data_IF_633763502471
#
_entry.id   IF_633763502471
#
_cell.length_a   1.000
_cell.length_b   1.000
_cell.length_c   1.000
_cell.angle_alpha   90.00
_cell.angle_beta   90.00
_cell.angle_gamma   90.00
#
_symmetry.space_group_name_H-M   'P 1'
#
loop_
_entity.id
_entity.type
_entity.pdbx_description
1 polymer ?
2 non-polymer ?
3 non-polymer ?
4 non-polymer ?
5 water ?
#
# COMPACT_ATOMS: atom_id res chain seq x y z
N UNK A 6 13.08 -27.40 17.75
CA UNK A 6 12.70 -26.79 19.07
C UNK A 6 12.14 -25.35 18.92
N UNK A 7 11.49 -24.81 19.96
CA UNK A 7 11.03 -23.38 19.98
C UNK A 7 10.97 -22.70 21.39
N UNK A 8 10.31 -21.53 21.48
CA UNK A 8 10.24 -20.74 22.74
C UNK A 8 9.20 -21.27 23.77
N UNK A 9 8.25 -22.09 23.27
CA UNK A 9 7.17 -22.68 24.08
C UNK A 9 7.67 -23.94 24.77
N UNK A 10 8.72 -24.54 24.22
CA UNK A 10 9.33 -25.75 24.77
C UNK A 10 10.86 -25.80 24.59
N UNK A 11 11.55 -24.93 25.33
CA UNK A 11 13.00 -24.98 25.54
C UNK A 11 13.19 -24.85 27.06
N UNK A 12 14.23 -25.46 27.64
CA UNK A 12 14.47 -25.38 29.10
C UNK A 12 14.86 -23.94 29.55
N UNK A 13 14.16 -23.42 30.57
CA UNK A 13 14.41 -22.05 31.09
C UNK A 13 15.33 -22.12 32.33
N UNK A 14 16.63 -21.97 32.10
CA UNK A 14 17.69 -22.19 33.14
C UNK A 14 17.95 -21.05 34.16
N UNK A 15 17.72 -19.80 33.73
CA UNK A 15 17.96 -18.58 34.54
C UNK A 15 17.04 -18.37 35.75
N UNK A 16 15.77 -18.83 35.65
CA UNK A 16 14.66 -18.51 36.62
C UNK A 16 15.06 -18.30 38.11
N UNK A 17 15.20 -17.03 38.54
CA UNK A 17 15.96 -16.80 39.75
C UNK A 17 15.17 -17.06 41.05
N UNK A 18 15.85 -17.48 42.12
CA UNK A 18 15.17 -17.70 43.40
C UNK A 18 14.47 -16.44 43.89
N UNK A 19 13.15 -16.54 44.05
CA UNK A 19 12.34 -15.42 44.54
C UNK A 19 12.60 -15.05 46.03
N UNK A 20 13.72 -14.38 46.27
CA UNK A 20 14.10 -13.94 47.61
C UNK A 20 13.88 -12.43 47.79
N UNK A 21 13.94 -11.94 49.04
CA UNK A 21 13.87 -10.49 49.25
C UNK A 21 14.90 -9.71 48.45
N UNK A 22 16.07 -10.28 48.26
CA UNK A 22 17.15 -9.56 47.65
C UNK A 22 16.82 -9.50 46.18
N UNK A 23 16.24 -10.59 45.64
CA UNK A 23 15.85 -10.58 44.25
C UNK A 23 14.78 -9.51 43.97
N UNK A 24 13.76 -9.43 44.82
CA UNK A 24 12.67 -8.50 44.56
C UNK A 24 13.16 -7.03 44.66
N UNK A 25 14.12 -6.81 45.57
CA UNK A 25 14.78 -5.50 45.75
C UNK A 25 15.58 -5.03 44.52
N UNK A 26 16.36 -5.94 43.92
CA UNK A 26 17.01 -5.74 42.63
C UNK A 26 16.03 -5.43 41.50
N UNK A 27 14.87 -6.06 41.50
CA UNK A 27 13.81 -5.83 40.51
C UNK A 27 13.16 -4.45 40.73
N UNK A 28 12.94 -4.10 41.99
CA UNK A 28 12.49 -2.76 42.35
C UNK A 28 13.54 -1.76 41.84
N UNK A 29 14.79 -2.13 41.97
CA UNK A 29 15.87 -1.29 41.57
C UNK A 29 15.84 -1.13 40.05
N UNK A 30 15.62 -2.24 39.32
CA UNK A 30 15.47 -2.19 37.85
C UNK A 30 14.42 -1.15 37.45
N UNK A 31 13.20 -1.24 37.99
CA UNK A 31 12.12 -0.31 37.65
C UNK A 31 12.55 1.13 37.79
N UNK A 32 13.27 1.43 38.87
CA UNK A 32 13.70 2.80 39.18
C UNK A 32 14.67 3.34 38.15
N UNK A 33 15.56 2.49 37.68
CA UNK A 33 16.68 2.91 36.84
C UNK A 33 16.43 2.76 35.36
N UNK A 34 15.20 2.48 34.97
CA UNK A 34 14.81 2.20 33.57
C UNK A 34 15.51 1.01 32.93
N UNK A 35 15.66 -0.06 33.70
CA UNK A 35 16.29 -1.30 33.25
C UNK A 35 15.23 -2.36 33.18
N UNK A 36 15.27 -3.18 32.13
CA UNK A 36 14.38 -4.33 32.03
C UNK A 36 15.21 -5.54 31.71
N UNK A 37 15.19 -6.57 32.56
CA UNK A 37 16.13 -7.65 32.30
C UNK A 37 15.68 -8.54 31.14
N UNK A 38 16.67 -9.13 30.48
CA UNK A 38 16.41 -9.81 29.23
C UNK A 38 15.71 -11.10 29.50
N UNK A 39 16.05 -11.69 30.64
CA UNK A 39 15.79 -13.09 30.82
C UNK A 39 14.31 -13.43 30.79
N UNK A 40 13.54 -12.60 31.50
CA UNK A 40 12.09 -12.74 31.66
C UNK A 40 11.23 -12.61 30.37
N UNK A 41 11.87 -12.44 29.22
CA UNK A 41 11.11 -12.21 28.00
C UNK A 41 11.80 -12.40 26.63
N UNK A 42 12.97 -13.04 26.59
CA UNK A 42 13.66 -13.25 25.31
C UNK A 42 12.68 -13.63 24.17
N UNK A 43 11.76 -14.56 24.46
CA UNK A 43 10.81 -15.10 23.46
C UNK A 43 9.85 -14.12 22.83
N UNK A 44 9.26 -13.24 23.64
CA UNK A 44 8.45 -12.12 23.13
C UNK A 44 9.27 -11.36 22.08
N UNK A 45 10.46 -10.94 22.51
CA UNK A 45 11.37 -10.11 21.74
C UNK A 45 11.87 -10.76 20.45
N UNK A 46 12.05 -12.08 20.45
CA UNK A 46 12.77 -12.74 19.36
C UNK A 46 12.11 -14.02 18.90
N UNK A 47 10.99 -13.89 18.16
CA UNK A 47 10.21 -15.08 17.83
C UNK A 47 10.89 -15.99 16.84
N UNK A 48 10.29 -17.15 16.63
CA UNK A 48 10.84 -18.17 15.74
C UNK A 48 10.68 -17.68 14.30
N UNK A 49 9.54 -17.05 14.00
CA UNK A 49 9.25 -16.40 12.73
C UNK A 49 8.33 -15.22 12.99
N UNK A 50 8.20 -14.29 12.04
CA UNK A 50 7.34 -13.16 12.34
C UNK A 50 5.97 -13.59 12.88
N UNK A 51 5.53 -12.90 13.90
CA UNK A 51 4.24 -13.21 14.44
C UNK A 51 3.58 -11.86 14.68
N UNK A 52 2.94 -11.36 13.64
CA UNK A 52 2.48 -9.99 13.63
C UNK A 52 1.34 -9.68 14.60
N UNK A 53 1.39 -8.49 15.18
CA UNK A 53 0.27 -7.97 15.93
C UNK A 53 -0.91 -7.71 15.02
N UNK A 54 -0.67 -7.28 13.76
CA UNK A 54 -1.77 -7.10 12.82
C UNK A 54 -2.33 -8.45 12.39
N UNK A 55 -3.54 -8.41 11.88
CA UNK A 55 -4.30 -9.62 11.66
C UNK A 55 -4.76 -9.54 10.24
N UNK A 56 -4.83 -10.70 9.54
CA UNK A 56 -5.43 -10.72 8.21
C UNK A 56 -6.89 -10.20 8.29
N UNK A 57 -7.26 -9.29 7.41
CA UNK A 57 -8.58 -8.71 7.49
C UNK A 57 -9.02 -8.30 6.11
N UNK A 58 -10.33 -8.38 5.82
CA UNK A 58 -10.93 -7.95 4.56
C UNK A 58 -11.88 -6.81 4.89
N UNK A 59 -11.90 -5.79 4.02
CA UNK A 59 -12.92 -4.74 4.05
C UNK A 59 -13.79 -4.80 2.80
N UNK A 60 -15.12 -4.83 2.99
CA UNK A 60 -16.04 -4.97 1.87
C UNK A 60 -16.25 -3.62 1.23
N UNK A 61 -16.02 -3.52 -0.07
CA UNK A 61 -16.16 -2.26 -0.78
C UNK A 61 -17.53 -1.61 -0.62
N UNK A 62 -18.60 -2.39 -0.75
CA UNK A 62 -19.97 -1.85 -0.64
C UNK A 62 -20.12 -1.16 0.72
N UNK A 63 -19.55 -1.79 1.78
CA UNK A 63 -19.43 -1.19 3.12
C UNK A 63 -18.66 0.13 3.09
N UNK A 64 -17.44 0.13 2.53
CA UNK A 64 -16.61 1.34 2.45
C UNK A 64 -17.31 2.49 1.69
N UNK A 65 -17.87 2.17 0.53
CA UNK A 65 -18.72 3.06 -0.22
C UNK A 65 -19.88 3.67 0.60
N UNK A 66 -20.62 2.84 1.33
CA UNK A 66 -21.75 3.36 2.10
C UNK A 66 -21.26 4.41 3.09
N UNK A 67 -20.24 4.06 3.88
CA UNK A 67 -19.69 4.97 4.89
C UNK A 67 -18.98 6.21 4.27
N UNK A 68 -18.49 6.07 3.04
CA UNK A 68 -17.84 7.19 2.34
C UNK A 68 -18.86 8.19 1.86
N UNK A 69 -19.95 7.72 1.28
CA UNK A 69 -21.01 8.59 0.85
C UNK A 69 -21.60 9.36 2.03
N UNK A 70 -21.84 8.65 3.13
CA UNK A 70 -22.45 9.24 4.30
C UNK A 70 -21.52 10.29 4.87
N UNK A 71 -20.22 10.00 4.92
CA UNK A 71 -19.24 11.03 5.29
C UNK A 71 -19.38 12.27 4.41
N UNK A 72 -19.64 12.05 3.11
CA UNK A 72 -19.94 13.11 2.18
C UNK A 72 -21.11 13.97 2.61
N UNK A 73 -22.10 13.38 3.27
CA UNK A 73 -23.22 14.17 3.77
C UNK A 73 -22.80 14.96 5.01
N UNK A 74 -22.34 14.25 6.02
CA UNK A 74 -22.23 14.81 7.33
C UNK A 74 -21.07 15.79 7.60
N UNK A 75 -20.04 15.82 6.75
CA UNK A 75 -18.75 16.53 7.04
C UNK A 75 -18.07 17.13 5.79
N UNK A 76 -17.61 18.42 5.82
CA UNK A 76 -16.85 18.84 4.63
C UNK A 76 -15.35 18.50 4.78
N UNK A 77 -14.67 18.42 3.64
CA UNK A 77 -13.23 18.23 3.54
C UNK A 77 -12.67 19.64 3.72
N UNK A 78 -11.49 19.74 4.34
CA UNK A 78 -11.11 21.00 4.93
C UNK A 78 -9.64 21.27 5.14
N UNK A 79 -9.28 21.58 6.38
CA UNK A 79 -7.98 22.22 6.66
C UNK A 79 -7.28 21.77 7.94
N UNK A 80 -8.02 21.40 8.96
CA UNK A 80 -7.35 20.71 10.08
C UNK A 80 -7.23 19.23 9.75
N UNK A 81 -8.38 18.67 9.32
CA UNK A 81 -8.60 17.26 9.07
C UNK A 81 -7.99 16.92 7.75
N UNK A 82 -7.78 17.97 6.94
CA UNK A 82 -7.03 17.91 5.66
C UNK A 82 -7.78 17.13 4.52
N UNK A 83 -8.19 15.89 4.85
CA UNK A 83 -8.91 14.99 3.94
C UNK A 83 -10.16 14.33 4.62
N UNK A 84 -11.28 14.27 3.90
CA UNK A 84 -12.41 13.39 4.28
C UNK A 84 -12.06 11.99 3.78
N UNK A 85 -11.22 11.33 4.55
CA UNK A 85 -10.72 10.02 4.22
C UNK A 85 -10.92 9.05 5.39
N UNK A 86 -11.22 7.80 5.03
CA UNK A 86 -11.60 6.75 5.97
C UNK A 86 -10.48 5.71 5.98
N UNK A 87 -9.74 5.63 7.09
CA UNK A 87 -8.53 4.82 7.17
C UNK A 87 -8.90 3.45 7.68
N UNK A 88 -8.40 2.41 7.01
CA UNK A 88 -8.64 1.03 7.41
C UNK A 88 -7.72 0.68 8.58
N UNK A 89 -8.30 0.49 9.74
CA UNK A 89 -7.56 0.19 10.96
C UNK A 89 -7.54 -1.32 11.20
N UNK A 90 -6.35 -1.87 11.37
CA UNK A 90 -6.26 -3.29 11.65
C UNK A 90 -6.78 -3.61 13.07
N UNK A 91 -7.70 -4.59 13.19
CA UNK A 91 -8.12 -4.96 14.56
C UNK A 91 -6.93 -5.29 15.50
N UNK A 92 -5.82 -5.75 14.96
CA UNK A 92 -4.76 -6.20 15.85
C UNK A 92 -3.78 -5.13 16.29
N UNK A 93 -3.95 -3.92 15.75
CA UNK A 93 -3.03 -2.82 16.00
C UNK A 93 -3.53 -1.75 16.96
N UNK A 94 -4.22 -2.20 18.01
CA UNK A 94 -4.48 -1.39 19.23
C UNK A 94 -5.13 0.01 19.11
N UNK A 95 -6.08 0.13 18.18
CA UNK A 95 -6.74 1.39 17.91
C UNK A 95 -6.08 2.33 16.89
N UNK A 96 -4.85 2.01 16.43
CA UNK A 96 -4.15 2.88 15.50
C UNK A 96 -4.77 2.83 14.08
N UNK A 97 -4.69 3.92 13.32
CA UNK A 97 -5.27 3.93 12.01
C UNK A 97 -4.30 3.36 10.99
N UNK A 98 -3.91 2.12 11.23
CA UNK A 98 -2.84 1.43 10.52
C UNK A 98 -3.38 0.14 9.89
N UNK A 99 -3.30 -0.03 8.58
CA UNK A 99 -3.79 -1.28 8.05
C UNK A 99 -2.76 -2.41 8.33
N UNK A 100 -1.48 -2.04 8.40
CA UNK A 100 -0.38 -2.92 8.78
C UNK A 100 0.58 -2.08 9.61
N UNK A 101 1.62 -2.68 10.23
CA UNK A 101 2.57 -1.85 10.99
C UNK A 101 3.33 -0.78 10.15
N UNK A 102 3.41 -1.04 8.85
CA UNK A 102 4.13 -0.17 7.94
C UNK A 102 3.25 0.80 7.14
N UNK A 103 2.02 0.40 6.76
CA UNK A 103 1.20 1.18 5.79
C UNK A 103 -0.13 1.69 6.29
N UNK A 104 -0.48 2.87 5.81
CA UNK A 104 -1.83 3.40 5.97
C UNK A 104 -2.55 3.16 4.67
N UNK A 105 -3.80 2.77 4.77
CA UNK A 105 -4.62 2.48 3.60
C UNK A 105 -5.93 3.20 3.86
N UNK A 106 -6.42 3.98 2.89
CA UNK A 106 -7.56 4.85 3.17
C UNK A 106 -8.47 5.05 2.00
N UNK A 107 -9.76 5.24 2.26
CA UNK A 107 -10.63 5.63 1.17
C UNK A 107 -11.07 7.09 1.25
N UNK A 108 -10.69 7.87 0.23
CA UNK A 108 -10.92 9.28 0.25
C UNK A 108 -12.07 9.56 -0.66
N UNK A 109 -13.04 10.32 -0.13
CA UNK A 109 -14.23 10.73 -0.86
C UNK A 109 -14.09 12.21 -1.17
N UNK A 110 -14.27 12.59 -2.43
CA UNK A 110 -14.23 14.02 -2.78
C UNK A 110 -15.49 14.32 -3.55
N UNK A 111 -16.31 15.18 -2.94
CA UNK A 111 -17.61 15.54 -3.47
C UNK A 111 -17.51 16.65 -4.49
N UNK A 112 -18.64 16.95 -5.14
CA UNK A 112 -18.71 17.87 -6.27
C UNK A 112 -18.02 19.20 -6.02
N UNK A 113 -17.20 19.61 -6.98
CA UNK A 113 -16.61 20.95 -6.96
C UNK A 113 -15.66 21.21 -5.77
N UNK A 114 -15.51 20.22 -4.89
CA UNK A 114 -14.62 20.35 -3.73
C UNK A 114 -13.15 20.36 -4.08
N UNK A 115 -12.37 21.00 -3.21
CA UNK A 115 -10.94 20.94 -3.32
C UNK A 115 -10.27 20.62 -1.97
N UNK A 116 -9.01 20.16 -2.08
CA UNK A 116 -8.08 19.94 -0.97
C UNK A 116 -6.87 20.88 -1.17
N UNK A 117 -6.19 21.24 -0.10
CA UNK A 117 -5.19 22.31 -0.34
C UNK A 117 -3.75 21.79 -0.46
N UNK A 118 -2.89 22.61 -1.06
CA UNK A 118 -1.46 22.29 -1.29
C UNK A 118 -0.63 22.01 0.01
N UNK A 119 -0.34 20.74 0.34
CA UNK A 119 0.60 20.47 1.44
C UNK A 119 1.75 19.56 0.98
N UNK A 120 2.78 19.42 1.82
CA UNK A 120 3.77 18.32 1.69
C UNK A 120 4.24 17.78 3.03
N UNK A 121 4.60 16.51 2.99
CA UNK A 121 5.17 15.79 4.12
C UNK A 121 6.30 14.82 3.66
N UNK A 122 7.20 14.45 4.57
CA UNK A 122 8.22 13.47 4.23
C UNK A 122 7.62 12.12 3.84
N UNK A 123 6.39 11.84 4.30
CA UNK A 123 5.77 10.52 4.11
C UNK A 123 5.45 10.25 2.65
N UNK A 124 5.74 9.05 2.17
CA UNK A 124 5.52 8.75 0.75
C UNK A 124 4.06 8.35 0.50
N UNK A 125 3.50 8.76 -0.63
CA UNK A 125 2.06 8.56 -0.86
C UNK A 125 1.70 8.14 -2.30
N UNK A 126 0.62 7.41 -2.46
CA UNK A 126 0.04 7.24 -3.77
C UNK A 126 -1.50 7.28 -3.65
N UNK A 127 -2.14 7.50 -4.79
CA UNK A 127 -3.58 7.62 -4.97
C UNK A 127 -4.04 6.59 -6.00
N UNK A 128 -4.87 5.63 -5.64
CA UNK A 128 -5.37 4.69 -6.66
C UNK A 128 -6.90 4.70 -6.80
N UNK A 129 -7.36 5.06 -8.03
CA UNK A 129 -8.78 5.28 -8.40
C UNK A 129 -9.50 4.08 -8.99
N UNK A 130 -10.46 3.48 -8.26
CA UNK A 130 -11.19 2.27 -8.76
C UNK A 130 -12.48 2.64 -9.54
N UNK A 131 -13.05 3.79 -9.19
CA UNK A 131 -14.30 4.29 -9.72
C UNK A 131 -14.28 5.79 -9.55
N UNK A 132 -14.56 6.52 -10.63
CA UNK A 132 -14.57 7.97 -10.53
C UNK A 132 -13.97 8.56 -11.76
N UNK A 133 -13.97 9.88 -11.87
CA UNK A 133 -13.40 10.55 -13.06
C UNK A 133 -13.26 12.05 -12.79
N UNK A 134 -12.45 12.70 -13.60
CA UNK A 134 -12.37 14.17 -13.60
C UNK A 134 -12.04 14.92 -12.33
N UNK A 135 -11.45 14.25 -11.32
CA UNK A 135 -10.64 14.96 -10.27
C UNK A 135 -9.20 15.11 -10.75
N UNK A 136 -8.51 16.13 -10.27
CA UNK A 136 -7.15 16.43 -10.68
C UNK A 136 -6.25 16.74 -9.46
N UNK A 137 -5.16 15.99 -9.28
CA UNK A 137 -4.19 16.29 -8.22
C UNK A 137 -3.05 17.08 -8.78
N UNK A 138 -2.75 18.24 -8.21
CA UNK A 138 -1.65 19.03 -8.71
C UNK A 138 -0.42 18.67 -7.89
N UNK A 139 0.64 18.16 -8.53
CA UNK A 139 1.87 17.78 -7.82
C UNK A 139 3.03 18.74 -8.17
N UNK A 140 3.60 19.42 -7.17
CA UNK A 140 4.64 20.39 -7.44
C UNK A 140 4.20 21.29 -8.64
N UNK A 141 2.94 21.79 -8.61
CA UNK A 141 2.40 22.62 -9.70
C UNK A 141 1.92 21.93 -10.99
N UNK A 142 2.03 20.62 -11.07
CA UNK A 142 1.82 19.89 -12.33
C UNK A 142 0.48 19.11 -12.23
N UNK A 143 -0.59 19.64 -12.85
CA UNK A 143 -1.91 18.99 -12.69
C UNK A 143 -1.93 17.61 -13.32
N UNK A 144 -2.37 16.64 -12.53
CA UNK A 144 -2.39 15.26 -12.93
C UNK A 144 -3.82 14.74 -12.83
N UNK A 145 -4.52 14.68 -13.97
CA UNK A 145 -5.88 14.10 -14.09
C UNK A 145 -5.97 12.73 -13.44
N UNK A 146 -7.10 12.36 -12.84
CA UNK A 146 -7.28 11.04 -12.20
C UNK A 146 -8.49 10.32 -12.82
N UNK A 147 -8.37 9.00 -13.10
CA UNK A 147 -9.54 8.16 -13.50
C UNK A 147 -9.45 6.60 -13.27
N UNK A 148 -10.54 5.87 -13.45
CA UNK A 148 -10.57 4.43 -13.08
C UNK A 148 -9.32 3.72 -13.60
N UNK A 149 -8.62 3.06 -12.68
CA UNK A 149 -7.40 2.29 -12.94
C UNK A 149 -6.09 3.07 -12.80
N UNK A 150 -6.15 4.36 -12.52
CA UNK A 150 -4.95 5.17 -12.54
C UNK A 150 -4.24 5.14 -11.21
N UNK A 151 -2.93 4.81 -11.21
CA UNK A 151 -2.08 5.02 -10.04
C UNK A 151 -1.47 6.37 -10.18
N UNK A 152 -1.69 7.26 -9.22
CA UNK A 152 -0.90 8.48 -9.20
C UNK A 152 0.06 8.36 -8.05
N UNK A 153 1.26 8.88 -8.24
CA UNK A 153 2.24 8.96 -7.17
C UNK A 153 2.31 10.38 -6.58
N UNK A 154 2.73 10.46 -5.32
CA UNK A 154 2.87 11.69 -4.60
C UNK A 154 4.06 11.45 -3.67
N UNK A 155 5.26 11.42 -4.25
CA UNK A 155 6.38 11.00 -3.46
C UNK A 155 6.62 12.02 -2.36
N UNK A 156 7.30 11.56 -1.30
CA UNK A 156 7.63 12.42 -0.16
C UNK A 156 8.24 13.75 -0.52
N UNK A 157 7.80 14.79 0.20
CA UNK A 157 8.32 16.17 0.11
C UNK A 157 7.91 16.97 -1.14
N UNK A 158 6.98 16.40 -1.93
CA UNK A 158 6.32 17.05 -3.08
C UNK A 158 5.00 17.68 -2.69
N UNK A 159 4.87 18.99 -2.93
CA UNK A 159 3.57 19.69 -2.74
C UNK A 159 2.39 18.98 -3.48
N UNK A 160 1.23 18.89 -2.85
CA UNK A 160 0.08 18.32 -3.55
C UNK A 160 -1.30 18.79 -2.99
N UNK A 161 -2.27 19.05 -3.89
CA UNK A 161 -3.69 19.31 -3.54
C UNK A 161 -4.65 18.77 -4.60
N UNK A 162 -5.91 18.56 -4.22
CA UNK A 162 -6.92 17.81 -5.00
C UNK A 162 -8.21 18.59 -5.41
N UNK A 163 -8.31 19.18 -6.63
CA UNK A 163 -9.56 19.85 -7.17
C UNK A 163 -10.56 18.99 -7.98
N UNK A 164 -11.84 18.93 -7.59
CA UNK A 164 -12.81 18.14 -8.36
C UNK A 164 -13.56 18.93 -9.41
N UNK A 165 -13.32 18.68 -10.70
CA UNK A 165 -13.91 19.51 -11.76
C UNK A 165 -15.37 19.24 -12.17
N UNK A 166 -16.08 18.36 -11.48
CA UNK A 166 -17.42 17.98 -11.92
C UNK A 166 -18.41 17.88 -10.76
N UNK A 167 -19.69 17.82 -11.11
CA UNK A 167 -20.75 17.58 -10.15
C UNK A 167 -20.75 16.14 -9.65
N UNK A 168 -19.68 15.40 -9.92
CA UNK A 168 -19.62 14.04 -9.42
C UNK A 168 -18.69 13.82 -8.23
N UNK A 169 -19.09 12.93 -7.32
CA UNK A 169 -18.12 12.58 -6.33
C UNK A 169 -17.04 11.65 -6.95
N UNK A 170 -15.86 11.62 -6.34
CA UNK A 170 -14.83 10.64 -6.65
C UNK A 170 -14.29 9.90 -5.44
N UNK A 171 -14.19 8.58 -5.57
CA UNK A 171 -13.59 7.75 -4.54
C UNK A 171 -12.28 7.07 -4.99
N UNK A 172 -11.24 7.26 -4.19
CA UNK A 172 -9.97 6.62 -4.45
C UNK A 172 -9.33 5.97 -3.21
N UNK A 173 -8.17 5.33 -3.35
CA UNK A 173 -7.50 4.93 -2.14
C UNK A 173 -6.20 5.68 -1.99
N UNK A 174 -5.95 6.15 -0.76
CA UNK A 174 -4.63 6.56 -0.35
C UNK A 174 -3.87 5.36 0.11
N UNK A 175 -2.59 5.32 -0.22
CA UNK A 175 -1.67 4.41 0.47
C UNK A 175 -0.48 5.21 0.94
N UNK A 176 -0.07 5.03 2.21
CA UNK A 176 1.10 5.76 2.66
C UNK A 176 1.90 4.97 3.63
N UNK A 177 3.15 5.37 3.81
CA UNK A 177 3.97 4.82 4.85
C UNK A 177 3.84 5.63 6.15
N UNK A 178 2.64 6.13 6.49
CA UNK A 178 2.40 6.86 7.78
C UNK A 178 2.78 5.98 8.98
N UNK A 179 2.29 4.69 8.99
CA UNK A 179 2.61 3.82 10.15
C UNK A 179 4.13 3.58 10.34
N UNK A 180 4.89 3.33 9.28
CA UNK A 180 6.35 3.31 9.37
C UNK A 180 6.86 4.65 9.90
N UNK A 181 6.48 5.73 9.24
CA UNK A 181 7.06 7.03 9.51
C UNK A 181 6.77 7.50 10.91
N UNK A 182 5.59 7.21 11.43
CA UNK A 182 5.29 7.57 12.80
C UNK A 182 6.13 6.81 13.83
N UNK A 183 6.16 5.49 13.73
CA UNK A 183 6.87 4.64 14.63
C UNK A 183 8.37 4.87 14.60
N UNK A 184 8.95 5.16 13.41
CA UNK A 184 10.37 5.46 13.28
C UNK A 184 10.80 6.95 13.40
N UNK A 185 9.87 7.85 13.68
CA UNK A 185 10.20 9.30 13.89
C UNK A 185 10.89 10.00 12.71
N UNK A 186 10.19 9.98 11.59
CA UNK A 186 10.81 10.33 10.35
C UNK A 186 9.94 11.40 9.65
N UNK A 187 8.84 11.80 10.30
CA UNK A 187 7.86 12.71 9.69
C UNK A 187 8.14 14.21 9.74
N UNK A 188 7.97 14.87 8.60
CA UNK A 188 7.93 16.33 8.51
C UNK A 188 6.71 16.71 7.70
N UNK A 189 6.26 17.96 7.85
CA UNK A 189 5.03 18.42 7.25
C UNK A 189 5.00 19.93 7.07
N UNK A 190 4.63 20.37 5.87
CA UNK A 190 4.46 21.79 5.53
C UNK A 190 3.15 22.15 4.82
N UNK A 191 2.84 23.46 4.91
CA UNK A 191 1.65 24.00 4.30
C UNK A 191 1.95 24.70 2.98
N UNK A 192 0.98 24.53 2.09
CA UNK A 192 0.86 25.27 0.85
C UNK A 192 -0.55 25.83 0.83
N UNK A 193 -1.10 26.03 -0.36
CA UNK A 193 -2.38 26.76 -0.52
C UNK A 193 -3.72 25.95 -0.33
N UNK A 194 -4.79 26.69 0.01
CA UNK A 194 -6.19 26.18 0.14
C UNK A 194 -6.95 25.99 -1.19
N UNK A 195 -6.55 26.72 -2.22
CA UNK A 195 -6.94 26.39 -3.59
C UNK A 195 -5.77 25.51 -4.04
N UNK A 196 -6.01 24.57 -4.97
CA UNK A 196 -4.86 23.94 -5.64
C UNK A 196 -4.12 25.02 -6.48
N UNK A 197 -2.80 24.88 -6.59
CA UNK A 197 -1.90 25.90 -7.15
C UNK A 197 -2.19 26.26 -8.63
N UNK A 198 -2.77 25.34 -9.38
CA UNK A 198 -2.96 25.50 -10.82
C UNK A 198 -4.30 24.87 -11.22
N UNK A 199 -5.32 25.72 -11.42
CA UNK A 199 -6.66 25.20 -11.66
C UNK A 199 -6.86 24.59 -13.05
N UNK A 200 -5.94 24.89 -13.96
CA UNK A 200 -5.90 24.26 -15.29
C UNK A 200 -6.12 22.72 -15.22
N UNK A 201 -6.70 22.17 -16.27
CA UNK A 201 -7.10 20.78 -16.26
C UNK A 201 -6.52 19.91 -17.42
N UNK A 202 -5.20 20.07 -17.75
CA UNK A 202 -4.63 19.51 -18.98
C UNK A 202 -4.75 17.99 -18.99
N UNK A 203 -5.21 17.43 -20.10
CA UNK A 203 -5.62 16.01 -20.17
C UNK A 203 -4.48 15.00 -19.79
N UNK A 204 -3.22 15.45 -19.95
CA UNK A 204 -2.02 14.71 -19.49
C UNK A 204 -1.05 15.69 -18.85
N UNK A 205 -0.22 15.17 -17.93
CA UNK A 205 0.63 16.01 -17.13
C UNK A 205 1.98 16.13 -17.77
N UNK A 206 2.73 17.20 -17.43
CA UNK A 206 4.09 17.37 -17.96
C UNK A 206 4.94 16.12 -17.75
N UNK A 207 4.96 15.61 -16.51
CA UNK A 207 5.76 14.41 -16.14
C UNK A 207 5.52 13.23 -17.06
N UNK A 208 4.23 12.94 -17.28
CA UNK A 208 3.79 11.94 -18.23
C UNK A 208 4.40 12.20 -19.60
N UNK A 209 4.36 13.48 -19.98
CA UNK A 209 4.66 13.84 -21.36
C UNK A 209 6.16 13.79 -21.62
N UNK A 210 7.00 13.99 -20.59
CA UNK A 210 8.46 13.77 -20.71
C UNK A 210 8.79 12.24 -20.65
N UNK A 211 8.12 11.57 -19.71
CA UNK A 211 8.56 10.29 -19.17
C UNK A 211 7.76 9.08 -19.58
N UNK A 212 6.56 9.23 -20.13
CA UNK A 212 5.86 8.05 -20.54
C UNK A 212 6.10 7.57 -21.97
N UNK A 213 7.31 7.76 -22.48
CA UNK A 213 7.64 7.16 -23.77
C UNK A 213 8.55 5.96 -23.61
N UNK A 214 8.08 4.79 -24.03
CA UNK A 214 8.74 3.54 -23.62
C UNK A 214 10.19 3.49 -24.08
N UNK A 215 11.10 3.19 -23.17
CA UNK A 215 12.53 3.10 -23.46
C UNK A 215 13.24 4.39 -23.85
N UNK A 216 12.62 5.54 -23.55
CA UNK A 216 13.20 6.83 -23.90
C UNK A 216 13.42 7.72 -22.68
N UNK A 217 14.52 8.46 -22.65
CA UNK A 217 14.76 9.34 -21.53
C UNK A 217 15.13 10.71 -22.06
N UNK A 218 14.52 11.80 -21.54
CA UNK A 218 14.87 13.14 -21.93
C UNK A 218 16.28 13.49 -21.52
N UNK A 219 17.01 14.24 -22.34
CA UNK A 219 18.40 14.54 -21.98
C UNK A 219 18.40 15.59 -20.90
N UNK A 220 17.24 16.14 -20.58
CA UNK A 220 17.17 17.17 -19.55
C UNK A 220 16.92 16.52 -18.21
N UNK A 221 16.64 15.20 -18.24
CA UNK A 221 16.37 14.32 -17.08
C UNK A 221 17.34 13.12 -16.90
N UNK A 222 18.65 13.36 -17.06
CA UNK A 222 19.69 12.32 -17.04
C UNK A 222 20.06 11.85 -15.62
N UNK A 223 19.80 12.74 -14.65
CA UNK A 223 19.97 12.45 -13.25
C UNK A 223 18.93 11.42 -12.75
N UNK A 224 19.39 10.42 -12.00
CA UNK A 224 18.46 9.47 -11.36
C UNK A 224 17.71 10.09 -10.18
N UNK A 225 16.55 9.54 -9.86
CA UNK A 225 15.71 10.12 -8.82
C UNK A 225 15.46 9.03 -7.78
N UNK A 226 15.13 9.41 -6.54
CA UNK A 226 14.84 8.40 -5.49
C UNK A 226 13.40 7.88 -5.62
N UNK A 227 12.50 8.78 -6.03
CA UNK A 227 11.14 8.37 -6.41
C UNK A 227 10.92 8.60 -7.90
N UNK A 228 9.79 8.12 -8.38
CA UNK A 228 9.57 8.13 -9.79
C UNK A 228 9.09 9.50 -10.28
N UNK A 229 9.55 9.98 -11.44
CA UNK A 229 8.94 11.16 -11.98
C UNK A 229 7.62 10.91 -12.73
N UNK A 230 7.15 9.66 -12.81
CA UNK A 230 5.92 9.45 -13.54
C UNK A 230 4.77 9.80 -12.60
N UNK A 231 4.06 10.88 -12.91
CA UNK A 231 3.00 11.31 -12.05
C UNK A 231 1.83 10.37 -12.10
N UNK A 232 1.57 9.76 -13.26
CA UNK A 232 0.44 8.84 -13.39
C UNK A 232 0.76 7.57 -14.20
N UNK A 233 0.39 6.42 -13.70
CA UNK A 233 0.49 5.18 -14.48
C UNK A 233 -0.93 4.83 -14.90
N UNK A 234 -1.28 5.12 -16.15
CA UNK A 234 -2.69 5.03 -16.56
C UNK A 234 -3.19 3.63 -16.83
N UNK A 235 -4.46 3.44 -16.54
CA UNK A 235 -5.12 2.20 -16.80
C UNK A 235 -4.75 1.55 -18.15
N UNK A 236 -4.77 2.36 -19.23
CA UNK A 236 -4.56 1.81 -20.57
C UNK A 236 -3.32 0.93 -20.63
N UNK A 237 -2.17 1.54 -20.31
CA UNK A 237 -0.90 0.88 -20.43
C UNK A 237 -0.89 -0.35 -19.52
N UNK A 238 -1.37 -0.17 -18.27
CA UNK A 238 -1.45 -1.29 -17.32
C UNK A 238 -2.25 -2.44 -17.91
N UNK A 239 -3.41 -2.10 -18.51
CA UNK A 239 -4.28 -3.08 -19.12
C UNK A 239 -3.60 -3.84 -20.30
N UNK A 240 -3.03 -3.08 -21.22
CA UNK A 240 -2.41 -3.68 -22.36
C UNK A 240 -1.24 -4.57 -21.93
N UNK A 241 -0.41 -4.08 -21.00
CA UNK A 241 0.69 -4.93 -20.53
C UNK A 241 0.17 -6.30 -20.10
N UNK A 242 -0.89 -6.30 -19.30
CA UNK A 242 -1.38 -7.54 -18.69
C UNK A 242 -1.91 -8.49 -19.75
N UNK A 243 -2.65 -7.94 -20.73
CA UNK A 243 -3.21 -8.66 -21.88
C UNK A 243 -2.12 -9.33 -22.73
N UNK A 244 -1.14 -8.55 -23.18
CA UNK A 244 0.04 -9.10 -23.88
C UNK A 244 0.66 -10.29 -23.13
N UNK A 245 0.83 -10.17 -21.82
CA UNK A 245 1.42 -11.28 -21.08
C UNK A 245 0.57 -12.56 -21.23
N UNK A 246 -0.74 -12.37 -21.37
CA UNK A 246 -1.67 -13.51 -21.51
C UNK A 246 -1.71 -14.07 -22.95
N UNK A 247 -1.76 -13.17 -23.93
CA UNK A 247 -1.49 -13.52 -25.31
C UNK A 247 -0.14 -14.24 -25.53
N UNK A 248 0.96 -13.71 -24.98
CA UNK A 248 2.26 -14.40 -25.04
C UNK A 248 2.18 -15.85 -24.50
N UNK A 249 1.50 -16.03 -23.36
CA UNK A 249 1.23 -17.34 -22.79
C UNK A 249 0.45 -18.27 -23.78
N UNK A 250 -0.64 -17.75 -24.36
CA UNK A 250 -1.37 -18.47 -25.42
C UNK A 250 -0.42 -18.94 -26.52
N UNK A 251 0.56 -18.11 -26.83
CA UNK A 251 1.48 -18.34 -27.92
C UNK A 251 2.66 -19.22 -27.50
N UNK A 252 2.61 -19.78 -26.30
CA UNK A 252 3.74 -20.55 -25.75
C UNK A 252 5.05 -19.80 -25.39
N UNK A 253 5.01 -18.48 -25.23
CA UNK A 253 6.22 -17.72 -24.89
C UNK A 253 6.23 -17.38 -23.44
N UNK A 254 7.41 -17.42 -22.80
CA UNK A 254 7.57 -16.84 -21.43
C UNK A 254 7.08 -15.35 -21.27
N UNK A 255 6.39 -15.06 -20.16
CA UNK A 255 5.79 -13.77 -19.91
C UNK A 255 5.19 -13.78 -18.52
N UNK A 256 4.10 -14.52 -18.37
CA UNK A 256 3.43 -14.66 -17.09
C UNK A 256 4.40 -15.04 -15.92
N UNK A 257 4.08 -14.67 -14.70
CA UNK A 257 4.90 -15.10 -13.55
C UNK A 257 4.75 -16.57 -13.25
N UNK A 258 3.50 -17.03 -13.36
CA UNK A 258 3.12 -18.39 -13.12
C UNK A 258 1.99 -18.69 -14.08
N UNK A 259 1.67 -19.95 -14.26
CA UNK A 259 0.71 -20.31 -15.29
C UNK A 259 -0.62 -19.62 -15.10
N UNK A 260 -1.05 -18.89 -16.10
CA UNK A 260 -2.32 -18.15 -16.05
C UNK A 260 -2.28 -16.88 -15.23
N UNK A 261 -1.11 -16.59 -14.64
CA UNK A 261 -0.93 -15.47 -13.69
C UNK A 261 -0.12 -14.32 -14.32
N UNK A 262 -0.78 -13.40 -15.02
CA UNK A 262 -0.06 -12.22 -15.56
C UNK A 262 0.12 -11.17 -14.46
N UNK A 263 1.20 -10.37 -14.55
CA UNK A 263 1.56 -9.40 -13.49
C UNK A 263 2.69 -8.45 -13.87
N UNK A 264 2.55 -7.19 -13.43
CA UNK A 264 3.55 -6.12 -13.62
C UNK A 264 3.79 -5.33 -12.34
N UNK A 265 4.94 -4.69 -12.26
CA UNK A 265 5.31 -3.85 -11.13
C UNK A 265 5.41 -2.44 -11.67
N UNK A 266 4.87 -1.49 -10.93
CA UNK A 266 5.04 -0.08 -11.29
C UNK A 266 6.47 0.30 -10.88
N UNK A 267 7.17 1.00 -11.79
CA UNK A 267 8.57 1.26 -11.56
C UNK A 267 8.95 2.73 -11.77
N UNK A 268 10.02 3.16 -11.09
CA UNK A 268 10.73 4.43 -11.34
C UNK A 268 11.56 4.29 -12.61
N UNK A 269 11.15 4.97 -13.71
CA UNK A 269 11.96 4.68 -14.93
C UNK A 269 13.45 5.12 -14.92
N UNK A 270 13.85 5.93 -13.93
CA UNK A 270 15.23 6.42 -13.94
C UNK A 270 16.14 5.30 -13.47
N UNK A 271 15.55 4.39 -12.67
CA UNK A 271 16.28 3.27 -12.06
C UNK A 271 15.77 1.87 -12.38
N UNK A 272 14.52 1.70 -12.85
CA UNK A 272 13.95 0.32 -12.97
C UNK A 272 13.54 -0.28 -11.61
N UNK A 273 13.72 0.51 -10.54
CA UNK A 273 13.40 0.06 -9.18
C UNK A 273 12.00 0.48 -8.76
N UNK A 274 11.75 0.52 -7.45
CA UNK A 274 10.36 0.70 -6.99
C UNK A 274 9.90 2.12 -7.16
N UNK A 275 8.60 2.35 -7.15
CA UNK A 275 8.10 3.72 -7.36
C UNK A 275 8.59 4.72 -6.32
N UNK A 276 8.69 4.26 -5.08
CA UNK A 276 9.05 5.13 -3.96
C UNK A 276 9.97 4.37 -2.95
N UNK A 277 10.71 5.09 -2.09
CA UNK A 277 11.61 4.30 -1.24
C UNK A 277 10.97 3.23 -0.36
N UNK A 278 9.75 3.45 0.10
CA UNK A 278 9.12 2.56 1.08
C UNK A 278 7.98 1.66 0.55
N UNK A 279 7.53 1.87 -0.69
CA UNK A 279 6.29 1.24 -1.15
C UNK A 279 6.48 0.68 -2.49
N UNK A 280 6.08 -0.59 -2.64
CA UNK A 280 5.97 -1.28 -3.95
C UNK A 280 4.50 -1.35 -4.41
N UNK A 281 4.24 -1.15 -5.70
CA UNK A 281 2.92 -1.25 -6.26
C UNK A 281 3.02 -2.26 -7.39
N UNK A 282 2.05 -3.13 -7.51
CA UNK A 282 2.00 -4.08 -8.61
C UNK A 282 0.55 -4.14 -9.12
N UNK A 283 0.33 -4.69 -10.31
CA UNK A 283 -1.03 -5.06 -10.72
C UNK A 283 -1.06 -6.56 -11.22
N UNK A 284 -2.08 -7.31 -10.83
CA UNK A 284 -2.13 -8.74 -11.23
C UNK A 284 -3.46 -9.01 -11.98
N UNK A 285 -3.40 -9.84 -13.02
CA UNK A 285 -4.57 -10.33 -13.74
C UNK A 285 -4.46 -11.83 -13.79
N UNK A 286 -5.28 -12.55 -13.01
CA UNK A 286 -5.39 -14.04 -13.08
C UNK A 286 -6.48 -14.48 -14.06
N UNK A 287 -6.18 -15.51 -14.87
CA UNK A 287 -7.17 -16.22 -15.72
C UNK A 287 -8.17 -16.90 -14.81
N UNK A 288 -9.39 -16.99 -15.30
CA UNK A 288 -10.43 -17.74 -14.63
C UNK A 288 -9.92 -19.15 -14.40
N UNK A 289 -10.05 -19.61 -13.16
CA UNK A 289 -9.61 -20.96 -12.75
C UNK A 289 -8.25 -21.05 -12.06
N UNK A 290 -7.50 -19.94 -12.11
CA UNK A 290 -6.13 -19.93 -11.62
C UNK A 290 -6.10 -19.94 -10.10
N UNK A 291 -5.22 -20.75 -9.51
CA UNK A 291 -4.99 -20.67 -8.05
C UNK A 291 -3.50 -20.59 -7.77
N UNK A 292 -3.08 -19.46 -7.20
CA UNK A 292 -1.63 -19.23 -6.96
C UNK A 292 -1.03 -20.18 -5.89
N UNK A 293 0.24 -20.50 -6.00
CA UNK A 293 0.89 -21.30 -4.97
C UNK A 293 0.85 -20.50 -3.65
N UNK A 294 0.77 -21.19 -2.51
CA UNK A 294 0.78 -20.48 -1.22
C UNK A 294 2.16 -19.82 -1.00
N UNK A 295 2.16 -18.56 -0.55
CA UNK A 295 3.40 -17.85 -0.25
C UNK A 295 3.41 -17.35 1.17
N UNK A 296 4.61 -17.30 1.73
CA UNK A 296 4.86 -16.56 2.96
C UNK A 296 5.89 -15.54 2.56
N UNK A 297 5.64 -14.26 2.79
CA UNK A 297 6.63 -13.26 2.52
C UNK A 297 6.80 -12.37 3.72
N UNK A 298 8.02 -11.91 3.98
CA UNK A 298 8.21 -10.96 5.06
C UNK A 298 7.63 -9.60 4.69
N UNK A 299 7.06 -8.90 5.67
CA UNK A 299 6.39 -7.61 5.48
C UNK A 299 4.96 -7.80 5.06
N UNK A 300 4.24 -6.69 5.03
CA UNK A 300 2.79 -6.69 4.74
C UNK A 300 2.52 -6.24 3.36
N UNK A 301 1.47 -6.80 2.78
CA UNK A 301 0.99 -6.38 1.48
C UNK A 301 -0.53 -6.08 1.59
N UNK A 302 -1.07 -5.34 0.64
CA UNK A 302 -2.49 -5.08 0.61
C UNK A 302 -2.92 -5.17 -0.83
N UNK A 303 -4.12 -5.67 -1.10
CA UNK A 303 -4.62 -5.79 -2.47
C UNK A 303 -5.99 -5.17 -2.52
N UNK A 304 -6.37 -4.62 -3.67
CA UNK A 304 -7.76 -4.27 -3.90
C UNK A 304 -8.22 -4.94 -5.18
N UNK A 305 -9.38 -5.61 -5.12
CA UNK A 305 -9.96 -6.27 -6.29
C UNK A 305 -10.45 -5.19 -7.24
N UNK A 306 -9.89 -5.12 -8.41
CA UNK A 306 -10.26 -4.09 -9.33
C UNK A 306 -11.44 -4.51 -10.22
N UNK A 307 -11.46 -5.78 -10.63
CA UNK A 307 -12.48 -6.31 -11.53
C UNK A 307 -12.50 -7.81 -11.40
N UNK A 308 -13.68 -8.40 -11.59
CA UNK A 308 -13.83 -9.83 -11.49
C UNK A 308 -14.25 -10.31 -10.10
N UNK A 309 -13.99 -11.59 -9.83
CA UNK A 309 -14.58 -12.28 -8.69
C UNK A 309 -13.71 -13.42 -8.35
N UNK A 310 -13.54 -13.68 -7.06
CA UNK A 310 -12.76 -14.87 -6.65
C UNK A 310 -12.50 -14.84 -5.16
N UNK A 311 -11.36 -15.36 -4.74
CA UNK A 311 -11.13 -15.53 -3.31
C UNK A 311 -9.67 -15.39 -2.84
N UNK A 312 -9.48 -15.06 -1.56
CA UNK A 312 -8.19 -15.21 -0.92
C UNK A 312 -8.30 -16.31 0.07
N UNK A 313 -7.16 -16.96 0.33
CA UNK A 313 -6.98 -17.84 1.47
C UNK A 313 -5.86 -17.22 2.34
N UNK A 314 -6.13 -16.99 3.62
CA UNK A 314 -5.12 -16.46 4.53
C UNK A 314 -5.20 -17.30 5.80
N UNK A 315 -4.07 -17.87 6.22
CA UNK A 315 -4.04 -18.86 7.30
C UNK A 315 -5.10 -19.98 7.08
N UNK A 316 -5.42 -20.27 5.83
CA UNK A 316 -6.26 -21.41 5.52
C UNK A 316 -7.73 -21.07 5.42
N UNK A 317 -8.04 -19.81 5.74
CA UNK A 317 -9.39 -19.31 5.70
C UNK A 317 -9.67 -18.66 4.37
N UNK A 318 -10.55 -19.29 3.59
CA UNK A 318 -10.99 -18.79 2.29
C UNK A 318 -12.00 -17.73 2.60
N UNK A 319 -11.83 -16.54 2.02
CA UNK A 319 -12.85 -15.49 2.02
C UNK A 319 -13.23 -15.17 0.57
N UNK A 320 -14.51 -15.14 0.24
CA UNK A 320 -14.93 -14.75 -1.10
C UNK A 320 -14.87 -13.20 -1.32
N UNK A 321 -14.51 -12.78 -2.53
CA UNK A 321 -14.13 -11.40 -2.82
C UNK A 321 -14.80 -10.86 -4.06
N UNK A 322 -15.31 -9.63 -3.97
CA UNK A 322 -15.89 -8.91 -5.13
C UNK A 322 -15.17 -7.62 -5.46
N UNK A 323 -15.49 -7.08 -6.63
CA UNK A 323 -15.00 -5.78 -7.12
C UNK A 323 -14.91 -4.73 -6.00
N UNK A 324 -13.70 -4.20 -5.77
CA UNK A 324 -13.45 -3.16 -4.76
C UNK A 324 -12.95 -3.58 -3.38
N UNK A 325 -13.14 -4.83 -3.01
CA UNK A 325 -12.79 -5.31 -1.69
C UNK A 325 -11.30 -5.18 -1.47
N UNK A 326 -10.91 -5.06 -0.22
CA UNK A 326 -9.50 -4.83 0.08
C UNK A 326 -9.17 -5.77 1.18
N UNK A 327 -8.03 -6.45 1.08
CA UNK A 327 -7.55 -7.24 2.19
C UNK A 327 -6.06 -7.03 2.55
N UNK A 328 -5.69 -7.23 3.81
CA UNK A 328 -4.29 -7.20 4.17
C UNK A 328 -3.71 -8.52 4.68
N UNK A 329 -2.50 -8.81 4.22
CA UNK A 329 -1.76 -9.98 4.63
C UNK A 329 -0.56 -9.48 5.44
N UNK A 330 -0.64 -9.56 6.77
CA UNK A 330 0.53 -9.21 7.54
C UNK A 330 1.75 -10.12 7.28
N UNK A 331 2.91 -9.63 7.68
CA UNK A 331 4.13 -10.37 7.60
C UNK A 331 3.95 -11.88 7.84
N UNK A 332 4.35 -12.65 6.85
CA UNK A 332 4.55 -14.07 6.98
C UNK A 332 3.32 -14.95 7.01
N UNK A 333 2.13 -14.33 6.89
CA UNK A 333 0.89 -15.10 6.89
C UNK A 333 0.81 -15.80 5.55
N UNK A 334 0.57 -17.13 5.52
CA UNK A 334 0.51 -17.83 4.23
C UNK A 334 -0.75 -17.39 3.48
N UNK A 335 -0.60 -17.02 2.20
CA UNK A 335 -1.70 -16.46 1.45
C UNK A 335 -1.74 -17.01 0.03
N UNK A 336 -2.95 -17.13 -0.54
CA UNK A 336 -3.09 -17.43 -1.96
C UNK A 336 -4.38 -16.85 -2.48
N UNK A 337 -4.49 -16.84 -3.80
CA UNK A 337 -5.53 -16.14 -4.48
C UNK A 337 -6.09 -17.06 -5.51
N UNK A 338 -7.42 -17.03 -5.68
CA UNK A 338 -8.12 -17.95 -6.59
C UNK A 338 -9.11 -17.17 -7.45
N UNK A 339 -9.00 -17.29 -8.76
CA UNK A 339 -9.84 -16.48 -9.62
C UNK A 339 -11.03 -17.33 -10.00
N UNK A 340 -12.23 -16.75 -9.93
CA UNK A 340 -13.44 -17.43 -10.39
C UNK A 340 -13.64 -17.01 -11.82
N UNK A 341 -13.91 -15.73 -12.06
CA UNK A 341 -13.74 -15.12 -13.38
C UNK A 341 -12.30 -14.62 -13.54
N UNK A 342 -12.03 -13.95 -14.65
CA UNK A 342 -10.81 -13.19 -14.77
C UNK A 342 -10.73 -12.14 -13.62
N UNK A 343 -9.68 -12.22 -12.81
CA UNK A 343 -9.51 -11.52 -11.52
C UNK A 343 -8.39 -10.42 -11.61
N UNK A 344 -8.76 -9.16 -11.81
CA UNK A 344 -7.82 -8.04 -11.85
C UNK A 344 -7.61 -7.49 -10.44
N UNK A 345 -6.36 -7.35 -9.95
CA UNK A 345 -6.07 -6.83 -8.58
C UNK A 345 -4.91 -5.84 -8.46
N UNK A 346 -5.05 -4.81 -7.64
CA UNK A 346 -3.99 -3.82 -7.48
C UNK A 346 -3.36 -4.15 -6.17
N UNK A 347 -2.04 -3.94 -6.02
CA UNK A 347 -1.28 -4.42 -4.85
C UNK A 347 -0.25 -3.39 -4.37
N UNK A 348 -0.15 -3.24 -3.06
CA UNK A 348 0.98 -2.51 -2.50
C UNK A 348 1.58 -3.21 -1.29
N UNK A 349 2.87 -3.00 -1.05
CA UNK A 349 3.53 -3.60 0.07
C UNK A 349 4.63 -2.72 0.57
N UNK A 350 5.24 -3.15 1.68
CA UNK A 350 6.38 -2.52 2.30
C UNK A 350 7.64 -3.25 1.88
N UNK A 351 7.56 -4.06 0.83
CA UNK A 351 8.72 -4.87 0.44
C UNK A 351 10.02 -4.10 0.15
N UNK A 352 9.94 -2.85 -0.38
CA UNK A 352 11.22 -2.17 -0.63
C UNK A 352 11.97 -1.97 0.67
N UNK A 353 11.27 -1.75 1.78
CA UNK A 353 11.94 -1.70 3.09
C UNK A 353 12.58 -3.07 3.49
N UNK A 354 11.81 -4.14 3.44
CA UNK A 354 12.33 -5.44 3.79
C UNK A 354 13.56 -5.73 2.91
N UNK A 355 13.48 -5.34 1.63
CA UNK A 355 14.56 -5.63 0.65
C UNK A 355 15.78 -4.74 0.84
N UNK A 356 15.60 -3.43 1.08
CA UNK A 356 16.79 -2.57 1.29
C UNK A 356 17.58 -3.01 2.50
N UNK A 357 16.88 -3.54 3.49
CA UNK A 357 17.52 -3.85 4.73
C UNK A 357 17.88 -5.34 4.86
N UNK A 358 17.71 -6.10 3.75
CA UNK A 358 18.03 -7.55 3.68
C UNK A 358 17.25 -8.39 4.67
N UNK A 359 15.99 -8.03 4.91
CA UNK A 359 15.15 -8.78 5.81
C UNK A 359 14.18 -9.69 5.08
N UNK A 360 14.15 -9.65 3.74
CA UNK A 360 13.13 -10.40 2.98
C UNK A 360 13.37 -11.91 2.96
N UNK A 361 12.28 -12.69 3.02
CA UNK A 361 12.32 -14.12 2.76
C UNK A 361 11.05 -14.56 2.11
N UNK A 362 11.12 -15.69 1.42
CA UNK A 362 9.98 -16.17 0.69
C UNK A 362 9.93 -17.70 0.76
N UNK A 363 8.77 -18.21 1.18
CA UNK A 363 8.42 -19.62 1.12
C UNK A 363 7.28 -19.73 0.11
N UNK A 364 7.48 -20.54 -0.92
CA UNK A 364 6.48 -20.85 -1.95
C UNK A 364 6.15 -22.36 -1.92
N UNK A 365 4.88 -22.73 -2.09
CA UNK A 365 4.42 -24.14 -1.96
C UNK A 365 5.19 -25.24 -2.74
N UNK A 366 5.20 -25.13 -4.06
CA UNK A 366 5.80 -26.16 -4.92
C UNK A 366 7.28 -26.02 -5.27
N UNK A 367 8.14 -25.94 -4.23
CA UNK A 367 9.61 -25.80 -4.34
C UNK A 367 10.29 -25.66 -2.97
X LIG B 1 -0.87 14.43 1.68
X LIG C 1 -4.59 12.75 0.03
X LIG C 1 -2.97 14.09 0.69
X LIG C 1 -5.41 9.59 3.86
X LIG C 1 -1.46 13.36 2.78
X LIG C 1 -3.37 10.71 4.45
X LIG C 1 -2.37 11.65 4.18
X LIG C 1 -4.54 11.30 2.41
X LIG C 1 -3.71 13.09 0.86
X LIG C 1 -4.45 10.52 3.57
X LIG C 1 -2.42 12.44 3.03
X LIG C 1 -3.57 12.25 2.10
X LIG D 1 3.06 11.50 -23.72
X LIG D 1 2.76 12.69 -24.43
X LIG D 1 1.77 10.88 -23.18
X LIG D 1 1.40 11.57 -22.01
X LIG D 1 1.91 9.37 -22.95
X LIG D 1 0.67 8.84 -22.51
#
# INVERSE_FOLDING_TARGET
MQNEKLDHESVTQAMQPKDTPELRALYKSFEEESIIPLWTQLGDLMPIHPKSKAVPHVWKWSTLLRLARKSGELVPVGRGGERRALGLANPGLGGNAYISPTMYAGIQYLGPRETAPEHRHSQNAFRFVVEGEGVWTVVNGDPVRMSRGDLLLTPGWCFHGHMNDTDQPMAWIDGLDIPFSQQMDVGFFEFGSDRVTDYATPNFSRGERLWCHPGLRPLSGLQNTVASPIGAYRWEFTDRALTEQLLLEDEGQPATVAPGHAAIRYVNPTTGGDVMPTLRCEFHRLRAGTETATRNEVGSTVFQVFEGAGAVVMNGETTKLEKGDMFVVPSWVPWSLQAETQFDLFRFSDAPIMEALSFMRTKIEGQ
FE FE
GTQ OAA OAB OAC OAD CAE CAF CAG CAH CAI CAJ CAK
GOL C1 O1 C2 O2 C3 O3
#
